data_IF_370610681397
#
_entry.id   IF_370610681397
#
_cell.length_a   1.000
_cell.length_b   1.000
_cell.length_c   1.000
_cell.angle_alpha   90.00
_cell.angle_beta   90.00
_cell.angle_gamma   90.00
#
_symmetry.space_group_name_H-M   'P 1'
#
loop_
_entity.id
_entity.type
_entity.pdbx_description
1 polymer ?
#
# COMPACT_ATOMS: atom_id res chain seq x y z
N UNK A 1 -8.65 -5.84 -10.18
CA UNK A 1 -7.80 -5.33 -9.78
C UNK A 1 -6.38 -6.01 -11.12
N UNK A 2 -5.56 -5.27 -11.76
CA UNK A 2 -4.64 -5.78 -12.68
C UNK A 2 -3.38 -5.79 -11.95
N UNK A 3 -2.81 -6.81 -11.89
CA UNK A 3 -1.48 -7.12 -11.21
C UNK A 3 -0.17 -7.16 -12.38
N UNK A 4 0.69 -6.26 -12.07
CA UNK A 4 2.05 -6.11 -13.11
C UNK A 4 2.94 -6.58 -12.05
N UNK A 5 3.63 -7.77 -12.95
CA UNK A 5 4.74 -8.54 -11.99
C UNK A 5 5.89 -8.57 -12.74
N UNK A 6 7.07 -7.93 -12.45
CA UNK A 6 8.77 -7.71 -12.89
C UNK A 6 9.34 -8.54 -12.20
N UNK A 7 10.10 -9.35 -12.66
CA UNK A 7 11.39 -9.56 -11.63
C UNK A 7 12.56 -9.36 -12.19
N UNK A 8 13.49 -9.30 -11.06
CA UNK A 8 14.79 -8.67 -11.49
C UNK A 8 16.33 -9.39 -10.77
N UNK A 9 17.17 -10.25 -11.24
CA UNK A 9 17.63 -10.99 -11.15
C UNK A 9 17.09 -12.47 -10.22
N UNK A 10 15.74 -12.70 -10.44
CA UNK A 10 15.23 -13.60 -9.95
C UNK A 10 14.35 -14.24 -11.21
N UNK A 11 13.76 -15.59 -11.50
CA UNK A 11 13.45 -16.21 -12.24
C UNK A 11 11.74 -16.37 -11.09
N UNK A 12 10.96 -15.98 -11.88
CA UNK A 12 9.12 -15.97 -11.37
C UNK A 12 9.04 -17.09 -11.84
N UNK A 13 8.93 -18.33 -10.91
CA UNK A 13 8.13 -19.17 -10.89
C UNK A 13 6.43 -19.30 -11.25
N UNK A 14 6.03 -20.45 -11.55
CA UNK A 14 4.49 -20.06 -11.80
C UNK A 14 3.81 -19.87 -10.37
N UNK A 15 4.96 -20.85 -9.15
CA UNK A 15 4.20 -20.38 -7.57
C UNK A 15 4.12 -19.75 -6.98
N UNK A 16 5.51 -18.67 -7.21
CA UNK A 16 5.39 -17.76 -6.73
C UNK A 16 4.62 -16.64 -7.40
N UNK A 17 4.22 -16.79 -9.29
CA UNK A 17 3.36 -16.02 -9.67
C UNK A 17 2.15 -16.34 -8.94
N UNK A 18 1.76 -17.17 -8.20
CA UNK A 18 0.19 -17.04 -7.89
C UNK A 18 0.32 -16.72 -6.64
N UNK A 19 0.94 -16.87 -5.91
CA UNK A 19 1.01 -16.52 -4.66
C UNK A 19 1.22 -15.18 -4.22
N UNK A 20 2.17 -14.31 -5.20
CA UNK A 20 1.92 -13.25 -5.32
C UNK A 20 0.32 -12.92 -6.09
N UNK A 21 -0.10 -13.28 -6.81
CA UNK A 21 -1.63 -12.81 -7.52
C UNK A 21 -2.56 -12.95 -6.21
N UNK A 22 -2.69 -13.85 -5.37
CA UNK A 22 -3.20 -13.97 -4.23
C UNK A 22 -2.92 -12.99 -2.94
N UNK A 23 -1.68 -12.70 -2.79
CA UNK A 23 -1.85 -12.20 -1.93
C UNK A 23 -1.75 -10.18 -2.22
N UNK A 24 -1.27 -10.46 -3.07
CA UNK A 24 -1.68 -8.91 -3.60
C UNK A 24 -3.06 -8.38 -3.93
N UNK A 25 -3.60 -9.64 -4.69
CA UNK A 25 -5.00 -9.37 -5.23
C UNK A 25 -5.76 -9.27 -4.01
N UNK A 26 -5.46 -9.68 -2.61
CA UNK A 26 -6.32 -9.57 -1.42
C UNK A 26 -6.34 -8.48 -1.08
N UNK A 27 -5.62 -7.22 -1.61
CA UNK A 27 -5.85 -6.02 -0.87
C UNK A 27 -6.76 -5.51 -1.56
N UNK A 28 -7.22 -5.94 -2.89
CA UNK A 28 -8.46 -5.90 -3.38
C UNK A 28 -9.92 -5.08 -2.57
N UNK A 29 -10.17 -6.51 -1.25
CA UNK A 29 -11.29 -6.16 -0.47
C UNK A 29 -10.53 -4.88 0.20
N UNK A 30 -9.76 -4.13 0.40
CA UNK A 30 -9.42 -2.78 1.15
C UNK A 30 -9.58 -1.10 0.01
N UNK A 31 -10.08 -1.86 -0.75
CA UNK A 31 -10.13 -1.00 -1.94
C UNK A 31 -12.26 -1.06 -1.86
N UNK A 32 -12.75 -0.16 -2.16
CA UNK A 32 -14.01 -0.45 -2.32
C UNK A 32 -14.13 0.36 -3.45
N UNK A 33 -15.00 -0.29 -4.78
CA UNK A 33 -16.27 -0.29 -5.69
C UNK A 33 -15.68 1.77 -5.13
N UNK A 34 -16.90 2.50 -4.37
CA UNK A 34 -16.51 3.62 -4.10
C UNK A 34 -15.55 4.28 -4.00
N UNK A 35 -14.49 3.91 -3.69
CA UNK A 35 -13.29 4.81 -3.93
C UNK A 35 -12.74 4.90 -5.04
N UNK A 36 -13.60 4.22 -6.43
CA UNK A 36 -13.49 4.77 -7.69
C UNK A 36 -14.44 5.40 -7.93
N UNK A 37 -15.36 6.41 -7.39
CA UNK A 37 -16.66 6.93 -7.76
C UNK A 37 -16.05 8.52 -8.44
N UNK A 38 -14.93 8.76 -8.05
CA UNK A 38 -14.56 9.77 -8.68
C UNK A 38 -14.59 9.92 -10.08
N UNK A 39 -15.75 9.44 -10.89
CA UNK A 39 -15.81 9.28 -12.11
C UNK A 39 -14.98 8.11 -12.65
N UNK A 40 -14.12 7.66 -12.00
CA UNK A 40 -13.19 6.58 -12.50
C UNK A 40 -13.48 5.27 -12.39
N UNK A 41 -14.14 4.31 -13.50
CA UNK A 41 -14.02 3.34 -13.88
C UNK A 41 -12.83 2.23 -13.99
N UNK A 42 -11.86 2.85 -13.80
CA UNK A 42 -10.50 2.27 -14.02
C UNK A 42 -9.70 1.45 -13.25
N UNK A 43 -9.84 0.32 -13.31
CA UNK A 43 -9.29 -0.76 -12.19
C UNK A 43 -8.44 -0.30 -11.72
N UNK A 44 -7.80 -0.73 -10.05
CA UNK A 44 -7.03 0.08 -9.31
C UNK A 44 -5.78 -1.54 -10.20
N UNK A 45 -4.52 -0.33 -10.21
CA UNK A 45 -3.25 -1.23 -11.08
C UNK A 45 -2.75 -1.32 -9.60
N UNK A 46 -2.06 -2.37 -9.47
CA UNK A 46 -0.71 -2.74 -8.47
C UNK A 46 0.72 -2.94 -9.28
N UNK A 47 1.68 -2.86 -8.96
CA UNK A 47 2.64 -3.36 -9.58
C UNK A 47 3.89 -3.86 -9.22
N UNK A 48 3.84 -5.32 -9.00
CA UNK A 48 5.09 -5.76 -8.13
C UNK A 48 6.25 -5.73 -8.43
N UNK A 49 7.23 -5.42 -8.17
CA UNK A 49 8.98 -5.84 -8.31
C UNK A 49 9.35 -6.84 -7.39
N UNK A 50 9.87 -8.11 -7.54
CA UNK A 50 10.85 -8.75 -6.80
C UNK A 50 12.55 -9.19 -7.64
N UNK A 51 13.01 -8.85 -6.49
CA UNK A 51 14.31 -8.69 -7.17
C UNK A 51 15.17 -9.15 -5.82
N UNK A 52 16.16 -10.27 -6.54
CA UNK A 52 17.27 -10.98 -5.55
C UNK A 52 18.40 -9.96 -5.70
N UNK A 53 18.90 -9.69 -4.41
CA UNK A 53 19.83 -8.90 -4.08
C UNK A 53 20.86 -9.57 -3.92
N UNK A 54 22.08 -9.72 -4.29
CA UNK A 54 23.14 -10.31 -3.99
C UNK A 54 23.78 -9.30 -2.81
N UNK A 55 23.42 -9.63 -1.66
CA UNK A 55 24.47 -8.61 -0.81
C UNK A 55 25.61 -9.98 -0.57
N UNK A 56 26.43 -8.22 -0.64
CA UNK A 56 28.17 -9.25 -0.70
C UNK A 56 28.85 -9.50 0.55
N UNK A 57 27.90 -9.65 1.64
CA UNK A 57 28.22 -9.45 3.15
C UNK A 57 27.56 -11.34 3.80
N UNK A 58 28.32 -11.85 2.83
CA UNK A 58 28.64 -13.66 3.18
C UNK A 58 27.05 -14.30 3.70
N UNK A 59 25.90 -13.85 3.54
CA UNK A 59 24.80 -14.66 3.97
C UNK A 59 23.69 -15.23 3.10
N UNK A 60 24.07 -15.01 1.56
CA UNK A 60 23.22 -15.35 0.86
C UNK A 60 22.76 -14.65 -0.15
N UNK A 61 21.34 -14.91 -0.54
CA UNK A 61 20.67 -14.34 -1.42
C UNK A 61 19.55 -13.55 -0.47
N UNK A 62 19.36 -11.93 -0.88
CA UNK A 62 18.48 -11.22 0.03
C UNK A 62 17.41 -11.04 -1.19
N UNK A 63 16.38 -11.65 -0.90
CA UNK A 63 14.86 -11.08 -1.77
C UNK A 63 14.29 -9.48 -1.58
N UNK A 64 13.82 -8.67 -2.22
CA UNK A 64 13.38 -7.51 -2.29
C UNK A 64 12.38 -7.76 -2.93
N UNK A 65 10.74 -7.48 -1.77
CA UNK A 65 9.59 -7.49 -2.54
C UNK A 65 8.89 -5.79 -2.72
N UNK A 66 8.43 -4.94 -3.82
CA UNK A 66 8.34 -3.92 -3.81
C UNK A 66 6.91 -3.44 -4.12
N UNK A 67 5.80 -3.18 -3.83
CA UNK A 67 4.52 -3.01 -4.14
C UNK A 67 4.28 -1.25 -4.79
N UNK A 68 3.94 -1.12 -5.53
CA UNK A 68 3.29 0.52 -5.89
C UNK A 68 1.79 0.40 -6.62
N UNK A 69 1.07 1.13 -6.00
CA UNK A 69 -0.49 1.16 -6.25
C UNK A 69 -0.70 2.51 -5.87
N UNK A 70 -1.87 2.85 -7.11
CA UNK A 70 -2.35 4.09 -7.03
C UNK A 70 -4.02 4.01 -6.22
N UNK A 71 -4.14 4.44 -5.13
CA UNK A 71 -5.44 4.27 -4.07
C UNK A 71 -5.84 6.01 -4.01
N UNK A 72 -6.85 6.25 -4.19
CA UNK A 72 -7.66 7.45 -4.30
C UNK A 72 -6.61 8.51 -4.47
N UNK A 73 -5.80 8.07 -6.17
CA UNK A 73 -5.41 9.17 -6.16
C UNK A 73 -3.97 9.96 -5.79
N UNK A 74 -3.08 9.30 -4.70
CA UNK A 74 -2.05 8.81 -3.81
C UNK A 74 -1.71 7.73 -4.33
N UNK A 75 -0.10 7.65 -4.67
CA UNK A 75 0.83 6.85 -5.25
C UNK A 75 1.65 6.01 -4.06
N UNK A 76 0.92 4.94 -3.41
CA UNK A 76 1.20 3.89 -2.39
C UNK A 76 2.40 3.19 -3.00
N UNK A 77 3.67 3.37 -1.92
CA UNK A 77 4.86 2.48 -2.34
C UNK A 77 5.33 2.15 -1.10
N UNK A 78 5.51 0.58 -1.03
CA UNK A 78 6.31 -0.54 -0.01
C UNK A 78 7.53 -1.49 -0.72
N UNK A 79 8.21 -1.45 0.35
CA UNK A 79 9.43 -2.87 -0.17
C UNK A 79 9.75 -3.15 1.40
N UNK A 80 10.35 -4.21 1.06
CA UNK A 80 10.17 -5.41 2.02
C UNK A 80 11.39 -6.18 1.59
N UNK A 81 12.73 -6.12 1.84
CA UNK A 81 14.08 -7.28 1.94
C UNK A 81 13.68 -8.78 2.93
N UNK A 82 14.12 -9.51 2.49
CA UNK A 82 14.16 -10.77 3.55
C UNK A 82 14.67 -11.76 2.68
N UNK A 83 15.05 -12.97 3.65
CA UNK A 83 15.78 -13.99 3.19
C UNK A 83 15.28 -14.75 2.33
N UNK A 84 13.42 -15.19 3.10
CA UNK A 84 12.73 -15.75 1.87
C UNK A 84 12.23 -14.71 0.98
N UNK A 85 11.71 -15.26 -0.33
CA UNK A 85 10.83 -14.50 -1.43
C UNK A 85 9.27 -14.37 -0.86
N UNK A 86 9.11 -15.65 -0.10
CA UNK A 86 7.29 -15.36 0.20
C UNK A 86 6.78 -14.82 1.24
N UNK A 87 8.29 -14.62 2.35
CA UNK A 87 7.87 -13.74 3.54
C UNK A 87 7.85 -11.91 2.82
N UNK A 88 9.22 -11.78 2.07
CA UNK A 88 8.99 -10.53 1.47
C UNK A 88 8.01 -10.11 0.53
N UNK A 89 7.04 -11.16 0.09
CA UNK A 89 6.28 -10.80 -0.65
C UNK A 89 4.58 -10.41 0.35
N UNK A 90 4.78 -11.62 1.22
CA UNK A 90 3.87 -11.43 2.49
C UNK A 90 4.26 -9.84 3.09
N UNK A 91 4.96 -9.49 3.84
CA UNK A 91 5.48 -8.47 4.21
C UNK A 91 4.82 -7.08 3.45
N UNK A 92 5.66 -7.29 2.10
CA UNK A 92 5.12 -6.00 1.58
C UNK A 92 3.69 -5.88 1.22
N UNK A 93 2.73 -6.92 1.23
CA UNK A 93 1.46 -7.30 1.28
C UNK A 93 0.45 -6.41 2.45
N UNK A 94 1.18 -6.62 3.24
CA UNK A 94 0.76 -6.72 4.73
C UNK A 94 1.12 -5.07 5.29
N UNK A 95 2.50 -4.25 4.75
CA UNK A 95 2.54 -2.83 4.85
C UNK A 95 1.52 -2.13 3.75
N UNK A 96 1.27 -2.56 2.69
CA UNK A 96 0.57 -2.16 1.61
C UNK A 96 -0.93 -1.77 2.05
N UNK A 97 -1.53 -3.10 2.78
CA UNK A 97 -2.16 -3.29 3.69
C UNK A 97 -2.78 -2.01 4.47
N UNK A 98 -1.82 -2.15 5.57
CA UNK A 98 -1.89 -0.35 6.43
C UNK A 98 -1.81 0.57 5.62
N UNK A 99 -1.27 0.33 4.97
CA UNK A 99 -0.95 2.13 3.88
C UNK A 99 -2.23 2.32 3.09
N UNK A 100 -3.33 1.54 2.66
CA UNK A 100 -4.27 1.71 1.98
C UNK A 100 -5.40 2.23 2.98
N UNK A 101 -5.09 1.13 4.27
CA UNK A 101 -6.63 1.72 5.46
C UNK A 101 -5.96 3.18 5.81
N UNK A 102 -4.70 3.19 5.82
CA UNK A 102 -4.73 4.43 7.11
C UNK A 102 -4.80 5.77 5.98
N UNK A 103 -4.83 5.61 4.61
CA UNK A 103 -5.16 6.44 3.89
C UNK A 103 -6.85 6.39 3.75
N UNK A 104 -7.27 5.68 3.92
CA UNK A 104 -9.18 5.34 3.58
C UNK A 104 -9.29 6.29 4.84
N UNK A 105 -8.94 6.21 6.23
CA UNK A 105 -9.09 6.34 7.60
C UNK A 105 -8.98 8.13 7.68
N UNK A 106 -7.45 8.42 7.17
CA UNK A 106 -7.11 9.73 7.05
C UNK A 106 -8.40 10.78 6.23
N UNK A 107 -8.61 10.40 4.97
CA UNK A 107 -9.48 10.91 4.06
C UNK A 107 -10.58 11.22 4.61
N UNK A 108 -11.24 10.46 4.99
CA UNK A 108 -12.41 9.69 5.69
C UNK A 108 -12.45 10.84 6.87
N UNK A 109 -11.43 10.55 8.01
CA UNK A 109 -11.25 11.85 9.22
C UNK A 109 -11.31 13.46 8.63
N UNK A 110 -10.40 13.36 7.58
CA UNK A 110 -10.38 14.93 6.89
C UNK A 110 -11.67 15.53 6.32
N UNK A 111 -12.69 14.55 5.79
CA UNK A 111 -14.20 15.55 4.90
C UNK A 111 -14.88 14.58 6.82
N UNK A 112 -15.37 14.29 7.51
CA UNK A 112 -15.61 14.46 8.89
C UNK A 112 -14.90 15.68 9.21
N UNK A 113 -13.46 15.83 9.53
CA UNK A 113 -13.24 16.98 10.54
C UNK A 113 -13.82 18.33 9.79
N UNK A 114 -13.44 18.27 8.50
CA UNK A 114 -14.23 19.71 7.49
C UNK A 114 -15.39 19.99 7.91
N UNK A 115 -16.37 19.45 8.03
CA UNK A 115 -17.94 19.06 8.91
C UNK A 115 -17.34 19.65 9.84
N UNK A 116 -17.41 19.00 10.99
CA UNK A 116 -17.34 19.38 12.10
C UNK A 116 -15.83 20.77 12.34
N UNK A 117 -15.25 21.00 11.84
CA UNK A 117 -14.35 22.28 12.23
C UNK A 117 -14.81 23.32 11.87
N UNK A 118 -15.98 23.35 10.93
CA UNK A 118 -16.97 24.56 10.37
C UNK A 118 -17.77 24.96 12.09
N UNK A 119 -18.18 23.78 12.54
CA UNK A 119 -19.12 24.00 13.69
C UNK A 119 -17.93 24.43 14.81
N UNK A 120 -16.94 23.71 15.27
CA UNK A 120 -15.45 24.00 15.94
C UNK A 120 -14.94 25.01 16.00
N UNK A 121 -14.67 25.73 15.18
CA UNK A 121 -13.77 26.75 15.05
C UNK A 121 -14.36 28.41 15.45
N UNK A 122 -15.74 27.86 16.74
CA UNK A 122 -15.92 29.01 16.66
C UNK A 122 -16.00 28.29 18.80
N UNK A 123 -15.58 27.46 18.94
CA UNK A 123 -15.35 26.82 20.24
C UNK A 123 -14.22 26.35 21.15
N UNK A 124 -13.13 26.17 19.60
CA UNK A 124 -12.39 25.30 20.31
C UNK A 124 -11.00 26.43 20.21
N UNK A 125 -9.85 26.48 21.15
CA UNK A 125 -8.69 27.31 21.20
C UNK A 125 -7.75 26.66 19.83
N UNK A 126 -7.33 27.74 19.23
CA UNK A 126 -6.12 27.89 17.93
C UNK A 126 -4.94 26.21 18.84
N UNK A 127 -4.57 26.46 19.88
CA UNK A 127 -4.14 25.37 20.60
C UNK A 127 -4.56 24.10 20.75
N UNK A 128 -5.23 23.68 20.70
CA UNK A 128 -5.93 22.57 21.46
C UNK A 128 -6.03 22.05 19.49
N UNK A 129 -6.36 22.71 18.86
CA UNK A 129 -6.08 22.37 17.26
C UNK A 129 -4.77 21.77 17.04
N UNK A 130 -3.89 22.60 17.15
CA UNK A 130 -2.42 21.98 16.29
C UNK A 130 -1.89 21.11 17.68
N UNK A 131 -2.39 20.69 18.96
CA UNK A 131 -1.65 19.14 19.71
C UNK A 131 -2.64 18.35 18.74
N UNK A 132 -3.47 18.48 17.89
CA UNK A 132 -4.51 17.33 16.99
C UNK A 132 -3.23 16.91 16.00
N UNK A 133 -2.18 17.80 15.78
CA UNK A 133 -1.47 17.77 13.96
C UNK A 133 -0.37 16.99 14.17
N UNK A 134 0.22 16.76 15.37
CA UNK A 134 0.98 15.85 15.93
C UNK A 134 0.71 14.28 16.27
#
# INVERSE_FOLDING_TARGET
MKIDIKSTNFELTPSITTYINEKVGSLKKFINVSDNSDGGTAPVEAFVEVARTTNHHKNGDVYKAEINMKVKGELLRVDVSDWDVRVAIGSAKDLMERKIVEIKEEKGAKQRKGERTFKRLKSISPLAWFKKEK
#
